data_IF_446232941124
#
_entry.id   IF_446232941124
#
_cell.length_a   1.000
_cell.length_b   1.000
_cell.length_c   1.000
_cell.angle_alpha   90.00
_cell.angle_beta   90.00
_cell.angle_gamma   90.00
#
_symmetry.space_group_name_H-M   'P 1'
#
loop_
_entity.id
_entity.type
_entity.pdbx_description
1 polymer ?
#
# COMPACT_ATOMS: atom_id res chain seq x y z
N UNK A 1 -12.40 -6.73 -30.38
CA UNK A 1 -12.83 -7.37 -29.57
C UNK A 1 -11.02 -8.47 -28.98
N UNK A 2 -11.33 -7.76 -27.70
CA UNK A 2 -9.85 -8.02 -26.38
C UNK A 2 -9.74 -9.28 -26.66
N UNK A 3 -8.96 -9.49 -26.59
CA UNK A 3 -7.79 -10.61 -26.97
C UNK A 3 -7.57 -11.46 -25.20
N UNK A 4 -8.61 -12.51 -25.33
CA UNK A 4 -8.87 -13.39 -23.83
C UNK A 4 -7.17 -13.73 -23.47
N UNK A 5 -6.16 -13.05 -24.06
CA UNK A 5 -5.05 -14.06 -23.57
C UNK A 5 -4.28 -12.89 -22.35
N UNK A 6 -4.84 -11.71 -22.31
CA UNK A 6 -4.39 -10.19 -21.07
C UNK A 6 -4.55 -10.61 -19.47
N UNK A 7 -6.16 -11.48 -19.53
CA UNK A 7 -6.61 -11.82 -17.95
C UNK A 7 -5.81 -12.87 -17.68
N UNK A 8 -4.48 -12.95 -17.33
CA UNK A 8 -3.45 -14.14 -16.87
C UNK A 8 -3.71 -14.67 -15.58
N UNK A 9 -4.69 -13.84 -14.99
CA UNK A 9 -4.85 -14.61 -12.95
C UNK A 9 -6.22 -13.39 -12.95
N UNK A 10 -7.34 -14.66 -13.30
CA UNK A 10 -9.05 -13.60 -12.97
C UNK A 10 -9.44 -13.39 -11.28
N UNK A 11 -8.52 -14.26 -10.68
CA UNK A 11 -8.33 -13.58 -8.91
C UNK A 11 -7.99 -11.87 -8.78
N UNK A 12 -6.90 -11.87 -9.26
CA UNK A 12 -6.59 -10.53 -9.20
C UNK A 12 -7.19 -9.42 -10.61
N UNK A 13 -7.85 -9.60 -11.20
CA UNK A 13 -8.60 -9.01 -11.88
C UNK A 13 -9.22 -7.69 -11.74
N UNK A 14 -9.77 -7.55 -10.62
CA UNK A 14 -10.53 -6.40 -10.01
C UNK A 14 -9.33 -5.73 -9.69
N UNK A 15 -8.59 -5.82 -9.30
CA UNK A 15 -7.36 -4.93 -8.77
C UNK A 15 -6.23 -4.30 -9.63
N UNK A 16 -6.07 -5.79 -10.76
CA UNK A 16 -5.93 -5.06 -11.77
C UNK A 16 -7.07 -3.71 -13.00
N UNK A 17 -7.95 -4.14 -12.81
CA UNK A 17 -9.24 -3.29 -13.38
C UNK A 17 -8.37 -1.71 -12.40
N UNK A 18 -8.86 -1.71 -10.95
CA UNK A 18 -8.30 -0.45 -10.21
C UNK A 18 -7.47 0.08 -10.33
N UNK A 19 -5.86 -0.69 -10.71
CA UNK A 19 -4.79 -0.28 -11.33
C UNK A 19 -5.16 0.68 -12.50
N UNK A 20 -6.12 0.55 -13.55
CA UNK A 20 -6.03 0.78 -14.71
C UNK A 20 -6.73 2.03 -15.04
N UNK A 21 -7.58 2.14 -13.70
CA UNK A 21 -8.76 3.30 -13.77
C UNK A 21 -8.43 4.81 -13.15
N UNK A 22 -7.45 4.02 -12.11
CA UNK A 22 -6.10 4.73 -11.12
C UNK A 22 -7.09 4.97 -10.15
N UNK A 23 -7.91 4.11 -9.55
CA UNK A 23 -9.09 4.27 -8.41
C UNK A 23 -8.47 3.80 -6.85
N UNK A 24 -7.83 4.80 -6.68
CA UNK A 24 -6.85 4.73 -5.37
C UNK A 24 -7.61 4.13 -4.10
N UNK A 25 -8.92 5.06 -4.30
CA UNK A 25 -10.12 4.54 -2.91
C UNK A 25 -10.51 3.19 -2.73
N UNK A 26 -10.72 2.63 -4.31
CA UNK A 26 -10.59 0.92 -4.45
C UNK A 26 -10.10 0.19 -3.58
N UNK A 27 -8.46 0.90 -4.40
CA UNK A 27 -7.34 0.26 -3.68
C UNK A 27 -7.19 -0.11 -2.43
N UNK A 28 -7.03 0.61 -1.77
CA UNK A 28 -6.93 1.07 -0.26
C UNK A 28 -8.23 0.26 0.21
N UNK A 29 -9.53 0.00 -0.13
CA UNK A 29 -10.30 -0.66 0.43
C UNK A 29 -10.24 -2.05 0.48
N UNK A 30 -9.38 -2.51 -0.76
CA UNK A 30 -8.67 -3.95 -1.30
C UNK A 30 -7.69 -4.04 0.16
N UNK A 31 -7.22 -3.21 0.26
CA UNK A 31 -5.90 -3.37 0.96
C UNK A 31 -6.90 -3.72 2.57
N UNK A 32 -7.01 -2.75 3.01
CA UNK A 32 -8.42 -2.83 3.96
C UNK A 32 -8.81 -4.26 4.54
N UNK A 33 -9.27 -4.74 3.01
CA UNK A 33 -10.09 -5.86 3.51
C UNK A 33 -8.51 -7.03 4.11
N UNK A 34 -7.68 -7.41 3.84
CA UNK A 34 -6.06 -7.65 4.49
C UNK A 34 -5.59 -7.35 5.81
N UNK A 35 -5.84 -5.85 5.39
CA UNK A 35 -5.16 -5.52 7.08
C UNK A 35 -6.12 -5.05 8.25
N UNK A 36 -7.53 -5.06 7.61
CA UNK A 36 -8.13 -4.85 8.68
C UNK A 36 -8.97 -3.54 9.61
N UNK A 37 -8.15 -2.59 9.07
CA UNK A 37 -8.65 -1.52 9.25
C UNK A 37 -7.99 -0.07 7.82
N UNK A 38 -8.18 0.37 7.92
CA UNK A 38 -7.92 1.87 7.33
C UNK A 38 -7.07 2.85 8.12
N UNK A 39 -5.90 2.78 7.41
CA UNK A 39 -4.65 3.62 8.00
C UNK A 39 -3.65 4.34 7.32
N UNK A 40 -3.66 5.54 7.40
CA UNK A 40 -2.31 6.58 6.50
C UNK A 40 -0.93 5.98 6.20
N UNK A 41 -0.68 4.96 6.30
CA UNK A 41 0.49 4.25 6.15
C UNK A 41 0.10 3.22 5.19
N UNK A 42 -0.78 2.58 5.43
CA UNK A 42 -1.33 1.73 4.18
C UNK A 42 -1.69 2.44 3.10
N UNK A 43 -2.51 3.46 3.08
CA UNK A 43 -2.73 4.11 1.99
C UNK A 43 -1.19 4.55 1.66
N UNK A 44 -0.34 5.28 2.12
CA UNK A 44 1.26 5.24 1.32
C UNK A 44 1.25 4.34 0.63
N UNK A 45 1.15 2.86 1.24
CA UNK A 45 1.87 1.30 0.17
C UNK A 45 0.75 1.57 -0.87
N UNK A 46 -0.15 1.51 -0.96
CA UNK A 46 -1.53 1.56 -2.02
C UNK A 46 -0.60 2.69 -2.69
N UNK A 47 -0.45 3.77 -2.49
CA UNK A 47 -0.30 4.62 -3.30
C UNK A 47 1.60 3.99 -4.06
N UNK A 48 2.67 3.74 -3.36
CA UNK A 48 3.58 3.02 -4.11
C UNK A 48 3.36 2.23 -4.27
N UNK A 49 2.85 0.95 -4.14
CA UNK A 49 2.62 -0.27 -5.61
C UNK A 49 1.81 0.51 -6.46
N UNK A 50 0.56 1.30 -6.67
CA UNK A 50 0.23 2.15 -7.57
C UNK A 50 1.06 3.02 -8.65
N UNK A 51 1.50 3.53 -8.06
CA UNK A 51 3.06 3.98 -9.03
C UNK A 51 4.21 2.75 -9.35
N UNK A 52 4.39 2.50 -8.78
CA UNK A 52 5.37 1.28 -9.49
C UNK A 52 4.84 0.54 -10.29
N UNK A 53 3.26 -0.06 -10.44
CA UNK A 53 2.78 -0.59 -11.39
C UNK A 53 2.57 0.56 -12.62
N UNK A 54 2.13 1.22 -12.51
CA UNK A 54 1.96 2.18 -13.47
C UNK A 54 3.58 2.77 -14.46
N UNK A 55 4.20 3.01 -13.51
CA UNK A 55 5.42 3.32 -14.23
C UNK A 55 6.28 2.56 -14.65
N UNK A 56 5.87 1.01 -14.69
CA UNK A 56 6.93 0.61 -14.61
C UNK A 56 6.06 -0.48 -15.81
N UNK A 57 4.49 -0.26 -16.52
CA UNK A 57 3.76 -0.86 -16.82
C UNK A 57 3.95 -2.10 -16.44
N UNK A 58 3.47 -2.74 -15.36
CA UNK A 58 3.42 -3.72 -14.76
C UNK A 58 2.07 -4.62 -15.32
N UNK A 59 1.58 -6.12 -15.45
CA UNK A 59 0.71 -6.54 -14.71
C UNK A 59 1.22 -7.60 -13.80
N UNK A 60 0.76 -8.09 -13.06
CA UNK A 60 1.01 -8.80 -11.81
C UNK A 60 0.24 -10.00 -11.87
N UNK A 61 0.69 -11.26 -12.14
CA UNK A 61 -0.18 -12.45 -11.90
C UNK A 61 -0.24 -12.79 -10.20
N UNK A 62 0.20 -12.03 -9.15
CA UNK A 62 0.45 -12.42 -7.83
C UNK A 62 1.63 -13.25 -7.53
N UNK A 63 2.59 -13.54 -8.17
CA UNK A 63 3.89 -14.53 -9.07
C UNK A 63 4.77 -13.70 -8.75
N UNK A 64 5.97 -14.43 -9.15
CA UNK A 64 7.10 -14.13 -9.04
C UNK A 64 7.98 -13.22 -9.95
N UNK A 65 6.95 -12.89 -11.11
CA UNK A 65 7.72 -11.73 -12.46
C UNK A 65 7.64 -10.59 -11.97
N UNK A 66 7.17 -10.14 -10.93
CA UNK A 66 7.09 -8.77 -10.22
C UNK A 66 7.57 -9.42 -8.67
N UNK A 67 8.96 -8.36 -8.20
CA UNK A 67 9.51 -8.81 -6.64
C UNK A 67 8.93 -7.15 -6.23
N UNK A 68 8.98 -7.38 -5.33
CA UNK A 68 8.72 -6.12 -4.32
C UNK A 68 9.73 -6.07 -2.86
N UNK A 69 10.63 -5.48 -2.86
CA UNK A 69 11.83 -5.27 -1.70
C UNK A 69 11.12 -4.37 -0.70
N UNK A 70 11.03 -4.47 0.44
CA UNK A 70 10.48 -3.89 1.46
C UNK A 70 10.96 -3.29 2.18
N UNK A 71 11.37 -2.23 2.72
CA UNK A 71 12.30 -1.79 3.63
C UNK A 71 11.71 -1.45 4.93
N UNK A 72 10.43 -2.23 5.84
CA UNK A 72 9.65 -1.91 6.47
C UNK A 72 8.71 -2.82 7.04
N UNK A 73 8.80 -2.96 8.76
CA UNK A 73 7.30 -3.85 9.12
C UNK A 73 6.17 -3.01 9.37
N UNK A 74 5.80 -2.48 8.69
CA UNK A 74 4.40 -1.39 9.24
C UNK A 74 3.61 -1.78 8.28
N UNK A 75 1.84 -0.94 8.52
CA UNK A 75 1.08 -1.25 7.15
C UNK A 75 1.04 -0.62 6.01
N UNK A 76 2.44 0.06 5.51
CA UNK A 76 3.11 0.32 4.07
C UNK A 76 2.92 -0.68 3.51
N UNK A 77 3.14 -1.86 4.50
CA UNK A 77 3.65 -3.30 3.24
C UNK A 77 2.46 -3.84 3.00
N UNK A 78 1.33 -4.25 3.70
CA UNK A 78 0.12 -4.51 3.11
C UNK A 78 -0.85 -3.70 2.21
N UNK A 79 -0.83 -2.44 2.11
CA UNK A 79 -0.80 -1.82 0.73
C UNK A 79 0.15 -2.13 -0.27
N UNK A 80 1.60 -2.46 -0.41
CA UNK A 80 2.46 -2.67 -1.59
C UNK A 80 2.17 -4.15 -1.94
N UNK A 81 1.53 -5.07 -1.04
CA UNK A 81 1.03 -6.46 -0.99
C UNK A 81 0.02 -6.70 -1.84
N UNK A 82 -1.14 -5.70 -1.60
CA UNK A 82 -2.06 -5.64 -2.24
C UNK A 82 -2.43 -5.34 -3.48
N UNK A 83 -1.61 -4.07 -3.68
CA UNK A 83 -1.38 -3.49 -5.21
C UNK A 83 -0.49 -4.29 -6.06
N UNK A 84 0.41 -4.49 -5.61
CA UNK A 84 1.72 -5.43 -6.48
C UNK A 84 1.14 -6.87 -6.92
N UNK A 85 0.56 -7.47 -5.04
CA UNK A 85 0.34 -8.77 -5.54
C UNK A 85 1.71 -9.77 -5.36
N UNK A 86 2.92 -8.82 -5.16
CA UNK A 86 4.00 -9.30 -4.37
C UNK A 86 4.09 -9.37 -2.93
N UNK A 87 3.45 -11.04 -2.34
CA UNK A 87 3.22 -11.22 -1.08
C UNK A 87 4.72 -11.99 -0.55
N UNK A 88 4.55 -12.11 0.82
CA UNK A 88 5.43 -12.93 1.67
C UNK A 88 5.65 -14.31 1.61
N UNK A 89 4.35 -14.98 1.31
CA UNK A 89 3.96 -15.80 0.98
C UNK A 89 4.20 -16.46 -0.80
N UNK A 90 4.11 -16.06 -1.33
CA UNK A 90 4.15 -16.39 -2.80
C UNK A 90 5.87 -16.20 -3.53
N UNK A 91 6.44 -15.78 -2.61
CA UNK A 91 7.89 -15.53 -2.37
C UNK A 91 8.26 -13.90 -3.30
N UNK A 92 7.40 -13.30 -3.46
CA UNK A 92 7.45 -12.11 -4.38
C UNK A 92 8.19 -11.00 -3.43
N UNK A 93 7.81 -11.11 -2.69
CA UNK A 93 8.30 -10.22 -1.63
C UNK A 93 9.41 -10.77 -0.50
N UNK A 94 10.47 -9.52 -0.68
CA UNK A 94 11.55 -9.20 -0.28
C UNK A 94 11.38 -8.72 1.11
N UNK A 95 11.53 -8.72 2.28
CA UNK A 95 11.49 -8.34 3.90
C UNK A 95 13.40 -7.89 3.57
N UNK A 96 13.36 -6.40 4.16
CA UNK A 96 14.86 -6.05 4.81
C UNK A 96 14.93 -4.77 5.39
N UNK A 97 14.67 -5.06 6.33
CA UNK A 97 14.48 -3.95 7.54
C UNK A 97 15.61 -3.16 7.68
N UNK A 98 15.54 -1.91 6.98
CA UNK A 98 16.05 -1.30 6.82
C UNK A 98 15.41 0.82 7.88
N UNK A 99 14.07 0.05 8.60
CA UNK A 99 13.83 1.28 8.95
C UNK A 99 13.13 2.01 8.01
N UNK A 100 13.42 2.16 6.89
CA UNK A 100 12.66 2.75 6.05
C UNK A 100 11.62 3.05 5.66
N UNK A 101 10.22 3.13 5.61
CA UNK A 101 8.97 3.46 4.66
C UNK A 101 9.37 3.44 2.91
N UNK A 102 9.60 2.24 2.43
CA UNK A 102 10.01 2.10 1.11
C UNK A 102 10.14 0.86 0.52
N UNK A 103 9.65 0.88 -0.76
CA UNK A 103 9.82 -0.19 -1.51
C UNK A 103 10.56 -0.04 -2.92
N UNK A 104 11.34 -1.15 -3.02
CA UNK A 104 11.98 -1.46 -4.81
C UNK A 104 10.79 -1.96 -5.09
N UNK A 105 10.28 -1.72 -6.40
CA UNK A 105 9.78 -2.85 -7.06
C UNK A 105 10.75 -3.02 -8.71
N UNK A 106 10.52 -4.35 -8.70
CA UNK A 106 11.64 -4.20 -10.08
C UNK A 106 10.80 -5.78 -10.91
N UNK A 107 11.17 -5.32 -12.10
CA UNK A 107 11.18 -6.41 -13.15
C UNK A 107 12.19 -7.22 -13.10
N UNK A 108 11.92 -8.80 -13.16
CA UNK A 108 12.87 -10.00 -13.70
C UNK A 108 14.35 -9.20 -14.62
N UNK A 109 13.86 -8.33 -15.45
CA UNK A 109 15.47 -7.83 -16.33
C UNK A 109 15.87 -6.99 -15.65
N UNK A 110 15.68 -6.66 -14.50
CA UNK A 110 16.52 -5.72 -13.90
C UNK A 110 16.18 -3.90 -13.80
N UNK A 111 14.98 -4.16 -14.81
CA UNK A 111 14.32 -2.54 -14.53
C UNK A 111 13.68 -2.37 -13.07
N UNK A 112 14.24 -1.45 -12.34
CA UNK A 112 13.05 -1.37 -10.75
C UNK A 112 12.68 -0.36 -10.73
N UNK A 113 12.29 0.04 -9.63
CA UNK A 113 11.42 1.53 -9.32
C UNK A 113 11.95 1.52 -7.59
N UNK A 114 12.35 2.55 -7.18
CA UNK A 114 12.65 2.84 -5.75
C UNK A 114 11.60 4.24 -5.35
N UNK A 115 10.55 3.78 -4.25
CA UNK A 115 9.63 4.42 -3.80
C UNK A 115 9.60 4.62 -2.66
N UNK A 116 10.10 6.16 -1.75
CA UNK A 116 10.03 6.25 -0.33
C UNK A 116 9.26 7.18 -0.22
N UNK A 117 8.54 7.13 1.12
CA UNK A 117 7.96 7.68 1.84
C UNK A 117 8.78 9.24 1.79
N UNK A 118 8.39 10.47 1.52
CA UNK A 118 9.44 11.58 1.93
C UNK A 118 9.13 12.03 3.80
N UNK A 119 10.21 11.79 3.96
CA UNK A 119 10.29 12.27 5.58
C UNK A 119 10.19 13.40 5.69
N UNK A 120 10.41 14.86 5.43
CA UNK A 120 9.94 15.93 5.54
C UNK A 120 8.22 16.07 5.74
N UNK A 121 7.11 15.36 4.72
CA UNK A 121 5.96 15.18 4.38
C UNK A 121 5.42 14.56 6.23
N UNK A 122 6.35 13.55 6.19
CA UNK A 122 5.21 12.60 7.52
C UNK A 122 5.83 13.58 9.17
N UNK A 123 6.99 14.43 9.15
CA UNK A 123 7.45 15.16 10.19
C UNK A 123 5.97 16.60 9.74
N UNK A 124 5.93 16.96 9.12
CA UNK A 124 5.08 18.01 9.25
C UNK A 124 3.61 17.74 9.30
N UNK A 125 2.75 16.25 9.12
CA UNK A 125 1.56 15.84 9.42
C UNK A 125 1.35 16.33 10.41
N UNK A 126 2.19 16.41 11.43
CA UNK A 126 1.22 16.63 13.12
C UNK A 126 0.48 18.15 13.21
N UNK A 127 1.25 19.25 12.59
CA UNK A 127 1.34 20.49 12.70
C UNK A 127 0.23 20.42 11.35
N UNK A 128 0.08 19.72 10.50
CA UNK A 128 -0.82 19.95 8.84
C UNK A 128 -2.65 19.49 9.17
N UNK A 129 -2.26 18.40 10.57
CA UNK A 129 -3.61 17.67 10.91
C UNK A 129 -3.83 17.39 12.53
N UNK A 130 -3.79 18.92 13.11
CA UNK A 130 -3.39 18.48 14.51
C UNK A 130 -4.59 17.69 15.28
N UNK A 131 -5.79 18.43 14.62
CA UNK A 131 -7.08 17.34 15.42
C UNK A 131 -6.89 16.03 14.92
N UNK A 132 -6.65 15.72 13.91
CA UNK A 132 -6.40 14.38 13.88
C UNK A 132 -5.38 13.45 14.62
N UNK A 133 -4.21 14.09 14.95
CA UNK A 133 -3.29 13.34 15.85
C UNK A 133 -3.71 14.25 17.02
N UNK A 134 -4.51 14.73 17.60
CA UNK A 134 -4.96 14.75 18.83
C UNK A 134 -5.53 13.46 18.92
N UNK A 135 -6.69 13.32 18.28
CA UNK A 135 -7.43 11.98 18.68
C UNK A 135 -6.86 11.12 18.32
N UNK A 136 -6.12 10.49 17.71
CA UNK A 136 -4.87 9.65 17.41
C UNK A 136 -4.27 9.02 18.79
N UNK A 137 -3.61 10.46 19.26
CA UNK A 137 -2.62 9.88 20.46
C UNK A 137 -3.69 9.50 22.01
N UNK A 138 -4.83 10.56 22.02
CA UNK A 138 -6.08 10.10 23.11
C UNK A 138 -6.14 8.84 22.78
N UNK A 139 -6.96 8.26 21.65
CA UNK A 139 -7.32 6.87 21.14
C UNK A 139 -6.48 5.78 21.09
N UNK A 140 -5.58 5.92 20.17
CA UNK A 140 -4.76 5.29 20.07
C UNK A 140 -3.29 4.66 20.97
N UNK A 141 -2.68 5.73 21.02
CA UNK A 141 -1.24 5.88 21.25
C UNK A 141 -1.79 5.94 23.37
N UNK A 142 -1.88 6.28 23.84
CA UNK A 142 -2.78 6.33 25.14
C UNK A 142 -4.17 5.81 25.58
N UNK A 143 -4.50 4.79 24.37
CA UNK A 143 -5.49 4.01 24.85
C UNK A 143 -6.76 4.00 26.00
N UNK A 144 -6.85 5.41 25.36
CA UNK A 144 -8.14 6.24 26.22
C UNK A 144 -9.66 5.49 25.80
N UNK A 145 -10.05 5.58 26.19
CA UNK A 145 -11.86 5.26 25.55
C UNK A 145 -12.38 6.48 24.98
N UNK A 146 -13.09 6.47 24.07
CA UNK A 146 -12.99 7.44 22.91
C UNK A 146 -14.58 7.78 22.93
N UNK A 147 -15.57 8.82 22.67
CA UNK A 147 -16.40 8.78 22.00
C UNK A 147 -17.14 8.36 21.32
N UNK A 148 -18.16 8.06 20.79
CA UNK A 148 -18.77 7.68 19.47
C UNK A 148 -18.48 8.80 18.39
N UNK A 149 -18.70 9.98 18.83
CA UNK A 149 -18.20 10.64 17.74
C UNK A 149 -16.47 11.18 17.51
N UNK A 150 -16.15 10.87 18.52
CA UNK A 150 -14.42 11.19 18.77
C UNK A 150 -13.67 9.80 17.76
N UNK A 151 -14.51 8.98 17.87
CA UNK A 151 -14.13 7.63 16.90
C UNK A 151 -14.29 7.49 15.71
N UNK A 152 -15.71 8.19 15.03
CA UNK A 152 -16.02 8.31 14.39
C UNK A 152 -14.90 9.44 13.27
N UNK A 153 -14.76 10.35 14.23
CA UNK A 153 -13.92 11.80 13.73
C UNK A 153 -12.50 11.30 13.41
N UNK A 154 -11.84 10.43 13.77
CA UNK A 154 -10.65 9.84 13.39
C UNK A 154 -10.86 8.53 12.20
N UNK A 155 -11.33 7.40 12.12
CA UNK A 155 -12.24 6.97 10.78
C UNK A 155 -12.01 7.53 9.80
#
# INVERSE_FOLDING_TARGET
>A
MVNKKEMRNPVRAEIGRLIEAGDLQGLLYKAGELHGHLCGHMAYGVKAGYIAMRELTLKSQGMEEVIAIIETNNCFSDGVQMVTGCSFGNNALIYRDFGKTAVTVAKRDGTAIRIALNPDFEDCRRDMYPEAYKLFDKIVAKREEPTPEEHERLM
#
